data_IF_605809550839
#
_entry.id   IF_605809550839
#
_cell.length_a   1.000
_cell.length_b   1.000
_cell.length_c   1.000
_cell.angle_alpha   90.00
_cell.angle_beta   90.00
_cell.angle_gamma   90.00
#
_symmetry.space_group_name_H-M   'P 1'
#
loop_
_entity.id
_entity.type
_entity.pdbx_description
1 polymer ?
#
# COMPACT_ATOMS: atom_id res chain seq x y z
N UNK A 1 -7.72 -20.13 -18.15
CA UNK A 1 -8.18 -20.71 -17.17
C UNK A 1 -8.18 -19.82 -15.92
N UNK A 2 -9.54 -19.45 -15.63
CA UNK A 2 -9.66 -18.16 -14.53
C UNK A 2 -9.74 -19.75 -13.07
N UNK A 3 -8.74 -19.07 -12.17
CA UNK A 3 -9.14 -20.08 -10.96
C UNK A 3 -9.98 -19.38 -10.37
N UNK A 4 -10.88 -18.66 -10.45
CA UNK A 4 -12.21 -18.14 -9.83
C UNK A 4 -13.36 -19.54 -9.80
N UNK A 5 -14.01 -20.19 -8.97
CA UNK A 5 -15.12 -20.82 -9.16
C UNK A 5 -16.23 -20.19 -10.37
N UNK A 6 -16.82 -20.77 -10.90
CA UNK A 6 -17.74 -20.21 -12.08
C UNK A 6 -19.20 -19.36 -11.26
N UNK A 7 -19.40 -20.43 -10.02
CA UNK A 7 -20.43 -19.73 -9.00
C UNK A 7 -19.94 -18.23 -8.57
N UNK A 8 -18.82 -18.04 -8.26
CA UNK A 8 -17.95 -16.59 -8.00
C UNK A 8 -17.49 -15.91 -9.17
N UNK A 9 -17.82 -16.17 -10.07
CA UNK A 9 -17.43 -15.12 -11.43
C UNK A 9 -17.49 -14.37 -11.63
N UNK A 10 -19.37 -14.01 -11.16
CA UNK A 10 -20.18 -12.97 -11.72
C UNK A 10 -20.63 -11.92 -10.07
N UNK A 11 -20.53 -12.34 -9.53
CA UNK A 11 -20.61 -12.11 -7.61
C UNK A 11 -20.01 -10.82 -7.41
N UNK A 12 -20.12 -9.62 -7.88
CA UNK A 12 -19.55 -8.05 -7.20
C UNK A 12 -18.97 -8.33 -6.13
N UNK A 13 -19.40 -8.50 -5.12
CA UNK A 13 -19.24 -8.64 -3.72
C UNK A 13 -17.97 -10.00 -3.12
N UNK A 14 -17.61 -10.83 -4.25
CA UNK A 14 -16.74 -11.98 -4.28
C UNK A 14 -15.66 -11.27 -4.48
N UNK A 15 -14.27 -11.43 -3.25
CA UNK A 15 -13.36 -10.83 -3.88
C UNK A 15 -11.84 -12.70 -3.25
N UNK A 16 -10.93 -12.25 -4.10
CA UNK A 16 -9.95 -13.28 -3.78
C UNK A 16 -8.88 -12.60 -2.86
N UNK A 17 -8.84 -13.12 -2.15
CA UNK A 17 -7.63 -12.45 -0.80
C UNK A 17 -6.52 -14.04 -0.57
N UNK A 18 -5.58 -13.48 -0.53
CA UNK A 18 -4.10 -14.29 -0.24
C UNK A 18 -3.27 -13.71 0.57
N UNK A 19 -2.96 -14.20 1.77
CA UNK A 19 -1.56 -13.80 2.52
C UNK A 19 -0.41 -14.14 2.50
N UNK A 20 0.58 -13.40 3.46
CA UNK A 20 1.78 -13.82 2.89
C UNK A 20 2.61 -12.66 2.21
N UNK A 21 3.85 -12.28 2.11
CA UNK A 21 5.01 -11.02 1.56
C UNK A 21 4.74 -11.05 -0.09
N UNK A 22 4.83 -12.63 -0.39
CA UNK A 22 4.63 -12.56 -1.91
C UNK A 22 3.53 -13.06 -2.77
N UNK A 23 3.04 -12.13 -3.53
CA UNK A 23 1.59 -12.40 -4.44
C UNK A 23 0.54 -11.63 -3.59
N UNK A 24 0.31 -11.19 -2.43
CA UNK A 24 -0.23 -10.82 -2.04
C UNK A 24 -1.83 -10.44 -1.82
N UNK A 25 -2.93 -10.36 -1.70
CA UNK A 25 -4.14 -9.65 -1.62
C UNK A 25 -4.62 -9.82 -0.12
N UNK A 26 -4.87 -8.10 0.42
CA UNK A 26 -5.59 -8.07 1.01
C UNK A 26 -6.74 -7.35 0.72
N UNK A 27 -7.64 -7.39 1.26
CA UNK A 27 -8.97 -6.68 1.23
C UNK A 27 -9.53 -6.15 2.24
N UNK A 28 -9.58 -5.28 2.70
CA UNK A 28 -10.53 -4.25 3.86
C UNK A 28 -11.82 -3.90 3.44
N UNK A 29 -12.70 -4.22 4.98
CA UNK A 29 -13.91 -3.87 4.12
C UNK A 29 -14.90 -4.03 5.73
N UNK A 30 -16.23 -3.38 5.57
CA UNK A 30 -16.80 -3.27 6.57
C UNK A 30 -17.48 -4.31 7.31
N UNK A 31 -17.90 -5.19 6.52
CA UNK A 31 -18.34 -6.87 6.35
C UNK A 31 -17.80 -7.56 5.53
N UNK A 32 -17.01 -8.95 6.32
CA UNK A 32 -16.49 -9.46 5.85
C UNK A 32 -16.24 -10.97 6.22
N UNK A 33 -16.59 -12.18 5.34
CA UNK A 33 -16.73 -13.43 5.34
C UNK A 33 -16.16 -14.26 4.32
N UNK A 34 -15.23 -15.14 4.78
CA UNK A 34 -14.89 -16.43 4.10
C UNK A 34 -15.57 -17.12 3.60
N UNK A 35 -15.77 -17.33 2.71
CA UNK A 35 -16.91 -18.34 1.92
C UNK A 35 -16.19 -20.04 1.33
N UNK A 36 -15.10 -19.63 0.79
CA UNK A 36 -14.15 -20.72 0.20
C UNK A 36 -12.66 -20.63 0.47
N UNK A 37 -12.26 -21.48 0.75
CA UNK A 37 -10.06 -21.53 0.36
C UNK A 37 -9.86 -22.74 -0.43
N UNK A 38 -9.13 -22.52 -1.67
CA UNK A 38 -8.76 -23.07 -2.81
C UNK A 38 -7.07 -22.81 -2.37
N UNK A 39 -6.57 -23.74 -2.23
CA UNK A 39 -4.61 -23.77 -2.01
C UNK A 39 -4.34 -22.61 -0.74
N UNK A 40 -4.05 -21.55 -1.63
CA UNK A 40 -4.07 -20.20 -0.83
C UNK A 40 -4.30 -18.61 -0.89
N UNK A 41 -5.51 -19.33 -1.97
CA UNK A 41 -6.67 -18.12 -1.89
C UNK A 41 -7.92 -18.65 -1.16
N UNK A 42 -8.36 -17.25 -0.48
CA UNK A 42 -9.21 -17.38 -0.07
C UNK A 42 -10.52 -16.42 -0.66
N UNK A 43 -11.62 -17.32 -0.73
CA UNK A 43 -13.12 -16.37 -1.73
C UNK A 43 -13.46 -15.37 -0.62
N UNK A 44 -13.44 -14.52 -0.79
CA UNK A 44 -14.10 -13.39 0.80
C UNK A 44 -15.51 -13.15 0.05
N UNK A 45 -16.82 -12.98 0.59
CA UNK A 45 -17.71 -11.97 0.52
C UNK A 45 -17.32 -10.98 1.27
N UNK A 46 -17.13 -9.54 0.48
CA UNK A 46 -17.09 -8.42 1.19
C UNK A 46 -17.67 -7.29 0.63
N UNK A 47 -18.36 -6.79 1.72
CA UNK A 47 -19.40 -5.44 1.97
C UNK A 47 -18.60 -4.08 2.21
N UNK A 48 -18.94 -3.09 1.39
CA UNK A 48 -18.18 -1.79 1.87
C UNK A 48 -16.67 -2.03 1.84
N UNK A 49 -15.98 -2.38 0.68
CA UNK A 49 -14.76 -2.80 0.54
C UNK A 49 -13.85 -1.13 0.49
N UNK A 50 -13.59 -0.59 1.36
CA UNK A 50 -12.43 0.31 1.81
C UNK A 50 -11.17 0.26 1.51
N UNK A 51 -10.46 -0.33 1.18
CA UNK A 51 -9.32 -0.48 0.73
C UNK A 51 -8.94 -2.18 0.11
N UNK A 52 -7.97 -2.06 -0.49
CA UNK A 52 -7.15 -3.22 -1.24
C UNK A 52 -5.74 -3.14 -1.43
N UNK A 53 -5.28 -4.15 -0.76
CA UNK A 53 -3.39 -3.62 -0.93
C UNK A 53 -3.20 -5.22 -1.77
N UNK A 54 -2.34 -4.93 -3.08
CA UNK A 54 -1.73 -5.61 -3.86
C UNK A 54 -0.11 -6.08 -3.80
N UNK A 55 0.32 -6.68 -3.46
CA UNK A 55 2.14 -7.18 -3.90
C UNK A 55 1.64 -8.10 -4.44
N UNK A 56 2.80 -7.60 -5.93
CA UNK A 56 2.88 -9.02 -6.98
C UNK A 56 3.72 -10.01 -6.21
N UNK A 57 4.33 -11.15 -6.98
CA UNK A 57 4.96 -12.18 -6.70
C UNK A 57 6.27 -11.85 -6.66
N UNK A 58 6.76 -10.69 -7.31
CA UNK A 58 8.35 -10.42 -7.80
C UNK A 58 8.88 -9.10 -6.53
N UNK A 59 7.45 -8.84 -6.05
CA UNK A 59 7.82 -7.43 -4.98
C UNK A 59 8.07 -6.19 -6.21
N UNK A 60 8.12 -6.21 -7.03
CA UNK A 60 8.05 -5.06 -8.56
C UNK A 60 6.84 -4.89 -9.05
N UNK A 61 5.75 -4.48 -7.47
CA UNK A 61 4.88 -4.22 -7.77
C UNK A 61 3.56 -4.07 -6.34
N UNK A 62 3.46 -3.19 -5.86
CA UNK A 62 2.85 -2.59 -4.87
C UNK A 62 2.00 -1.23 -4.76
N UNK A 63 0.63 -2.26 -4.93
CA UNK A 63 -0.43 -1.29 -5.22
C UNK A 63 -1.80 -1.39 -4.33
N UNK A 64 -2.01 0.36 -3.78
CA UNK A 64 -2.69 0.47 -2.75
C UNK A 64 -4.18 0.95 -3.20
N UNK A 65 -5.51 0.50 -3.02
CA UNK A 65 -6.64 1.16 -3.43
C UNK A 65 -7.06 1.50 -2.27
N UNK A 66 -7.66 3.02 -2.18
CA UNK A 66 -8.71 3.37 -1.19
C UNK A 66 -10.41 4.01 -1.60
N UNK A 67 -10.77 3.48 -1.19
CA UNK A 67 -12.62 4.12 -1.29
C UNK A 67 -12.43 5.58 -1.13
N UNK A 68 -12.82 6.35 -2.05
CA UNK A 68 -12.84 8.30 -1.45
C UNK A 68 -14.33 8.50 -1.28
N UNK A 69 -15.23 8.27 -2.27
CA UNK A 69 -16.33 7.79 -2.21
C UNK A 69 -17.69 6.81 -3.06
N UNK A 70 -18.13 6.17 -1.81
CA UNK A 70 -19.31 5.11 -2.85
C UNK A 70 -18.74 4.47 -3.37
N UNK A 71 -18.64 3.82 -4.40
CA UNK A 71 -17.66 2.77 -5.07
C UNK A 71 -16.48 3.44 -6.04
N UNK A 72 -16.44 4.65 -5.73
CA UNK A 72 -14.76 5.37 -6.48
C UNK A 72 -13.65 5.28 -5.47
N UNK A 73 -12.92 5.18 -5.97
CA UNK A 73 -11.77 5.26 -4.87
C UNK A 73 -10.32 5.31 -5.88
N UNK A 74 -9.14 6.02 -4.95
CA UNK A 74 -8.14 5.86 -5.49
C UNK A 74 -6.52 4.91 -5.99
N UNK A 75 -6.04 4.79 -6.67
CA UNK A 75 -5.01 3.46 -6.54
C UNK A 75 -3.30 4.63 -6.28
N UNK A 76 -2.83 4.16 -5.70
CA UNK A 76 -1.81 4.66 -4.91
C UNK A 76 -0.15 3.21 -5.22
N UNK A 77 0.82 3.80 -5.31
CA UNK A 77 1.70 2.89 -5.15
C UNK A 77 3.12 2.91 -6.73
N UNK A 78 3.22 1.68 -6.39
CA UNK A 78 4.51 1.49 -7.56
C UNK A 78 4.16 0.08 -8.13
N UNK A 79 4.18 0.29 -9.90
CA UNK A 79 3.80 -0.72 -10.74
C UNK A 79 5.10 -0.91 -11.44
N UNK A 80 4.84 -2.00 -11.94
CA UNK A 80 5.92 -2.59 -13.21
C UNK A 80 5.20 -1.96 -14.34
N UNK A 81 6.39 -1.87 -15.56
CA UNK A 81 5.43 -1.75 -17.00
C UNK A 81 4.34 -2.73 -17.17
N UNK A 82 4.61 -3.39 -16.60
CA UNK A 82 3.67 -4.90 -17.23
C UNK A 82 1.67 -4.81 -16.53
N UNK A 83 2.60 -4.37 -14.88
CA UNK A 83 1.08 -3.94 -13.86
C UNK A 83 0.25 -2.71 -14.87
N UNK A 84 1.25 -1.78 -15.43
CA UNK A 84 0.76 -0.21 -15.61
C UNK A 84 -0.15 -0.60 -17.12
N UNK A 85 0.72 -1.48 -18.02
CA UNK A 85 -0.11 -2.09 -19.19
C UNK A 85 -1.84 -2.87 -18.71
N UNK A 86 -1.83 -3.40 -17.40
CA UNK A 86 -2.72 -4.31 -17.05
C UNK A 86 -4.11 -3.31 -16.06
N UNK A 87 -3.54 -2.08 -15.57
CA UNK A 87 -4.43 -1.04 -15.24
C UNK A 87 -4.67 -0.12 -16.38
N UNK A 88 -4.61 0.09 -17.43
CA UNK A 88 -4.92 0.60 -18.47
C UNK A 88 -5.73 -0.62 -18.76
N UNK A 89 -5.34 -1.31 -19.37
CA UNK A 89 -6.40 -2.21 -19.85
C UNK A 89 -7.63 -2.42 -19.01
N UNK A 90 -7.92 -2.26 -17.95
CA UNK A 90 -8.74 -2.95 -17.10
C UNK A 90 -9.56 -1.81 -16.58
N UNK A 91 -9.18 -0.23 -17.31
CA UNK A 91 -9.98 0.99 -16.93
C UNK A 91 -9.29 1.42 -15.79
N UNK A 92 -8.60 1.19 -14.87
CA UNK A 92 -8.64 1.92 -13.56
C UNK A 92 -7.78 2.97 -13.84
N UNK A 93 -6.70 3.45 -14.93
CA UNK A 93 -6.19 4.70 -15.45
C UNK A 93 -6.47 4.83 -16.49
N UNK A 94 -6.38 6.07 -17.56
CA UNK A 94 -6.32 6.42 -18.37
C UNK A 94 -5.20 6.57 -19.44
N UNK A 95 -5.76 6.74 -20.59
CA UNK A 95 -4.29 6.37 -21.22
C UNK A 95 -4.02 7.62 -21.00
N UNK A 96 -4.49 8.97 -21.19
CA UNK A 96 -3.60 10.29 -20.68
C UNK A 96 -3.00 10.38 -19.78
N UNK A 97 -3.51 9.72 -18.42
CA UNK A 97 -2.52 9.47 -17.30
C UNK A 97 -1.30 8.37 -17.82
N UNK A 98 -0.98 7.37 -18.28
CA UNK A 98 -0.38 6.82 -18.77
C UNK A 98 0.61 7.45 -19.65
N UNK A 99 0.53 8.19 -20.09
CA UNK A 99 1.67 8.76 -20.95
C UNK A 99 2.40 9.70 -20.22
N UNK A 100 1.06 10.70 -19.28
CA UNK A 100 2.03 11.51 -18.20
C UNK A 100 3.44 10.48 -17.60
N UNK A 101 2.96 9.25 -16.77
CA UNK A 101 3.75 8.26 -16.10
C UNK A 101 5.19 8.12 -17.33
N UNK A 102 5.02 7.67 -18.38
CA UNK A 102 5.76 7.58 -19.58
C UNK A 102 6.84 8.87 -19.99
N UNK A 103 6.46 10.08 -19.54
CA UNK A 103 6.80 10.86 -19.62
C UNK A 103 7.81 11.61 -18.64
N UNK A 104 7.50 11.35 -17.10
CA UNK A 104 7.91 11.51 -16.37
C UNK A 104 9.17 10.97 -16.33
N UNK A 105 10.05 12.43 -16.25
CA UNK A 105 11.87 12.22 -16.23
C UNK A 105 12.09 11.69 -14.71
N UNK A 106 13.16 11.28 -14.54
CA UNK A 106 13.39 10.46 -12.87
C UNK A 106 14.11 11.64 -12.07
N UNK A 107 14.32 12.98 -12.21
CA UNK A 107 14.57 14.10 -11.43
C UNK A 107 14.06 14.52 -10.18
N UNK A 108 12.97 13.76 -10.33
CA UNK A 108 12.06 14.29 -9.28
C UNK A 108 12.18 13.39 -7.66
N UNK A 109 12.64 12.45 -7.88
CA UNK A 109 12.65 11.12 -6.82
C UNK A 109 13.78 11.32 -6.15
N UNK A 110 14.73 12.23 -6.37
CA UNK A 110 15.63 12.24 -5.50
C UNK A 110 15.37 13.20 -4.19
N UNK A 111 15.27 14.58 -4.39
CA UNK A 111 14.47 15.75 -3.31
C UNK A 111 13.62 15.43 -2.57
N UNK A 112 12.42 14.28 -2.73
CA UNK A 112 11.85 13.65 -2.23
C UNK A 112 12.35 12.49 -0.58
N UNK A 113 13.16 11.59 -1.02
CA UNK A 113 13.93 11.45 0.15
C UNK A 113 15.33 11.50 0.95
N UNK A 114 15.43 12.84 0.08
CA UNK A 114 16.63 14.32 0.99
C UNK A 114 15.81 14.70 1.85
N UNK A 115 15.03 15.26 1.47
CA UNK A 115 14.04 15.69 2.73
C UNK A 115 13.19 14.71 3.67
N UNK A 116 13.09 13.57 3.68
CA UNK A 116 12.83 12.76 4.92
C UNK A 116 13.62 12.01 5.51
N UNK A 117 15.27 12.07 4.91
CA UNK A 117 15.86 11.57 5.58
C UNK A 117 16.46 12.50 5.92
N UNK A 118 16.32 13.96 6.43
CA UNK A 118 16.76 15.38 6.87
C UNK A 118 15.80 15.68 7.50
N UNK A 119 14.64 15.11 7.56
CA UNK A 119 13.29 15.06 8.89
C UNK A 119 13.81 14.07 10.07
N UNK A 120 14.18 12.82 9.57
CA UNK A 120 14.51 12.01 10.36
C UNK A 120 16.07 12.50 11.06
N UNK A 121 16.75 12.73 10.85
CA UNK A 121 18.17 13.16 11.31
C UNK A 121 17.91 14.20 12.13
N UNK A 122 16.82 15.11 11.89
CA UNK A 122 17.03 16.62 12.22
C UNK A 122 15.71 16.00 13.43
N UNK A 123 15.35 14.64 14.01
CA UNK A 123 14.48 14.26 14.69
C UNK A 123 15.15 13.57 15.86
N UNK A 124 16.00 12.57 15.61
CA UNK A 124 17.03 11.86 16.00
C UNK A 124 17.74 12.95 16.49
N UNK A 125 18.47 14.06 16.27
CA UNK A 125 19.62 14.97 16.86
C UNK A 125 18.53 15.73 18.19
N UNK A 126 17.20 15.72 17.89
CA UNK A 126 16.79 16.74 19.10
C UNK A 126 16.36 15.72 20.09
N UNK A 127 15.79 14.47 19.75
CA UNK A 127 15.42 13.48 21.14
C UNK A 127 17.13 13.48 22.19
N UNK A 128 17.90 13.29 21.27
CA UNK A 128 19.45 13.24 21.78
C UNK A 128 19.74 14.22 22.71
N UNK A 129 19.51 15.94 22.34
CA UNK A 129 19.89 17.00 23.04
C UNK A 129 19.22 16.90 23.73
N UNK A 130 17.74 16.17 24.29
CA UNK A 130 16.79 16.24 25.23
C UNK A 130 17.14 15.31 26.35
N UNK A 131 17.68 14.20 25.81
CA UNK A 131 17.97 12.98 26.66
C UNK A 131 19.35 13.41 27.99
N UNK A 132 20.42 14.61 27.00
CA UNK A 132 21.33 15.10 27.39
C UNK A 132 21.57 16.33 28.45
N UNK A 133 20.32 16.93 28.62
CA UNK A 133 19.94 18.28 29.56
C UNK A 133 18.84 17.50 30.47
N UNK A 134 18.59 16.09 30.55
CA UNK A 134 17.64 15.29 31.62
C UNK A 134 19.10 14.93 32.82
N UNK A 135 20.00 14.26 32.01
CA UNK A 135 21.03 13.35 32.52
C UNK A 135 22.35 14.63 33.57
N UNK A 136 22.50 16.19 33.25
CA UNK A 136 23.38 16.92 33.85
C UNK A 136 22.42 17.69 34.89
N UNK A 137 20.78 17.58 34.94
CA UNK A 137 20.40 18.33 36.09
C UNK A 137 20.37 17.64 37.23
N UNK A 138 19.99 15.85 37.12
CA UNK A 138 20.42 15.27 38.20
C UNK A 138 21.73 14.97 38.56
N UNK A 139 22.96 15.32 38.31
CA UNK A 139 24.08 15.30 38.57
C UNK A 139 24.63 16.38 39.52
N UNK A 140 23.49 17.38 40.01
CA UNK A 140 23.89 18.91 40.71
C UNK A 140 23.04 18.95 42.24
N UNK A 141 22.32 17.67 42.32
CA UNK A 141 21.49 17.40 43.69
C UNK A 141 22.18 16.70 44.60
N UNK A 142 23.17 16.25 45.07
CA UNK A 142 23.73 14.88 45.45
C UNK A 142 25.16 15.37 45.95
N UNK A 143 25.43 16.63 46.65
CA UNK A 143 26.19 16.96 47.71
C UNK A 143 26.00 18.04 48.55
N UNK A 144 25.08 17.44 49.79
CA UNK A 144 25.33 17.98 51.14
C UNK A 144 25.63 16.87 51.93
#
# INVERSE_FOLDING_TARGET
MSFIPEGYLRDPEVFPEKEGDAGSIYVEAADKVTLKKMRMINFINAKDVLGIIYTSKSGNTNLKWRQTREKNGRVIGEASANSLVNLLAARVITNEYADELANIKPQEREEGRESEQQKRKKKESKEEEEWTLDEDDQASSTSE
#
